data_IF_838695452233
#
_entry.id   IF_838695452233
#
_cell.length_a   1.000
_cell.length_b   1.000
_cell.length_c   1.000
_cell.angle_alpha   90.00
_cell.angle_beta   90.00
_cell.angle_gamma   90.00
#
_symmetry.space_group_name_H-M   'P 1'
#
loop_
_entity.id
_entity.type
_entity.pdbx_description
1 polymer ?
#
# COMPACT_ATOMS: atom_id res chain seq x y z
N UNK A 1 -36.37 9.84 50.83
CA UNK A 1 -36.31 8.73 50.24
C UNK A 1 -36.90 8.93 48.62
N UNK A 2 -36.04 8.99 47.46
CA UNK A 2 -36.60 8.82 46.33
C UNK A 2 -36.87 7.81 45.83
N UNK A 3 -37.83 7.30 46.01
CA UNK A 3 -38.20 5.94 45.37
C UNK A 3 -38.19 6.37 43.59
N UNK A 4 -36.58 5.78 43.34
CA UNK A 4 -36.53 5.47 41.85
C UNK A 4 -36.93 4.74 40.97
N UNK A 5 -37.41 4.52 40.03
CA UNK A 5 -37.54 3.42 39.30
C UNK A 5 -36.42 3.06 38.69
N UNK A 6 -36.14 1.83 37.96
CA UNK A 6 -35.33 1.22 37.23
C UNK A 6 -34.23 2.26 35.84
N UNK A 7 -35.49 2.85 35.60
CA UNK A 7 -35.57 3.65 34.23
C UNK A 7 -34.48 4.85 34.84
N UNK A 8 -35.15 5.51 35.86
CA UNK A 8 -34.76 6.84 36.01
C UNK A 8 -33.74 7.10 36.89
N UNK A 9 -33.27 5.34 37.64
CA UNK A 9 -31.48 5.16 37.87
C UNK A 9 -30.80 5.31 37.10
N UNK A 10 -30.99 4.33 35.79
CA UNK A 10 -30.02 4.18 34.35
C UNK A 10 -30.06 5.55 33.91
N UNK A 11 -31.21 6.18 33.63
CA UNK A 11 -31.15 7.71 33.31
C UNK A 11 -29.86 8.49 33.66
N UNK A 12 -30.44 8.32 35.17
CA UNK A 12 -29.45 9.52 35.92
C UNK A 12 -27.89 8.57 36.24
N UNK A 13 -27.45 7.77 36.44
CA UNK A 13 -26.26 6.95 36.12
C UNK A 13 -25.64 7.14 34.69
N UNK A 14 -26.09 6.78 33.43
CA UNK A 14 -25.75 7.16 32.31
C UNK A 14 -25.48 9.07 32.15
N UNK A 15 -26.19 10.02 32.82
CA UNK A 15 -25.81 11.47 32.67
C UNK A 15 -24.36 11.38 33.51
N UNK A 16 -24.77 10.94 34.76
CA UNK A 16 -22.78 11.13 35.58
C UNK A 16 -21.90 10.47 34.97
N UNK A 17 -22.63 9.54 34.19
CA UNK A 17 -21.57 8.24 33.26
C UNK A 17 -20.75 9.69 31.81
N UNK A 18 -21.55 10.72 31.53
CA UNK A 18 -21.23 11.07 30.27
C UNK A 18 -19.97 11.81 29.99
N UNK A 19 -18.95 11.69 31.13
CA UNK A 19 -17.65 12.12 30.65
C UNK A 19 -16.69 10.87 30.42
N UNK A 20 -17.11 9.76 30.11
CA UNK A 20 -16.40 8.62 29.93
C UNK A 20 -17.25 8.43 28.20
N UNK A 21 -15.76 7.57 27.80
CA UNK A 21 -16.47 7.18 26.06
C UNK A 21 -17.81 6.15 26.40
N UNK A 22 -19.06 7.08 25.22
CA UNK A 22 -20.13 5.97 25.36
C UNK A 22 -20.27 5.05 25.25
N UNK A 23 -19.24 4.03 24.46
CA UNK A 23 -19.41 2.97 24.79
C UNK A 23 -19.14 1.63 26.35
N UNK A 24 -18.41 2.57 26.84
CA UNK A 24 -18.03 2.33 28.03
C UNK A 24 -19.13 2.60 29.22
N UNK A 25 -20.06 3.86 29.08
CA UNK A 25 -21.08 4.39 29.62
C UNK A 25 -21.94 3.55 29.72
N UNK A 26 -22.19 2.97 28.06
CA UNK A 26 -23.47 1.66 27.56
C UNK A 26 -22.84 0.35 28.73
N UNK A 27 -21.95 0.60 28.71
CA UNK A 27 -21.75 -1.03 28.77
C UNK A 27 -21.56 -1.04 30.60
N UNK A 28 -21.82 -0.60 31.01
CA UNK A 28 -21.79 -0.20 32.89
C UNK A 28 -23.34 0.51 32.61
N UNK A 29 -23.77 0.99 32.26
CA UNK A 29 -25.39 0.94 32.34
C UNK A 29 -26.08 -0.55 31.89
N UNK A 30 -25.06 -1.02 31.00
CA UNK A 30 -26.14 -2.56 30.95
C UNK A 30 -25.58 -3.25 31.82
N UNK A 31 -24.22 -3.59 32.32
CA UNK A 31 -24.35 -4.17 33.96
C UNK A 31 -24.75 -4.42 34.88
N UNK A 32 -25.39 -2.69 35.29
CA UNK A 32 -26.19 -2.92 36.22
C UNK A 32 -27.45 -3.11 36.12
N UNK A 33 -28.00 -2.45 34.84
CA UNK A 33 -29.03 -3.55 34.57
C UNK A 33 -29.43 -4.61 34.32
N UNK A 34 -28.57 -5.24 34.20
CA UNK A 34 -28.41 -6.61 34.19
C UNK A 34 -28.21 -7.24 35.73
N UNK A 35 -27.70 -6.47 36.44
CA UNK A 35 -27.44 -6.59 38.02
C UNK A 35 -29.10 -6.99 39.16
N UNK A 36 -29.75 -5.48 38.06
CA UNK A 36 -31.22 -4.90 38.88
C UNK A 36 -32.25 -5.97 38.68
N UNK A 37 -32.04 -6.58 36.93
CA UNK A 37 -33.05 -7.72 36.47
C UNK A 37 -32.74 -9.09 37.15
N UNK A 38 -31.41 -9.34 37.59
CA UNK A 38 -31.30 -10.83 38.72
C UNK A 38 -31.78 -10.46 39.69
N UNK A 39 -31.82 -9.43 40.18
CA UNK A 39 -32.48 -9.10 42.15
C UNK A 39 -34.18 -9.24 41.52
N UNK A 40 -34.55 -8.78 40.43
CA UNK A 40 -36.25 -8.92 40.31
C UNK A 40 -36.84 -10.53 39.76
N UNK A 41 -35.66 -11.05 39.12
CA UNK A 41 -35.60 -12.30 38.99
C UNK A 41 -36.10 -13.33 40.38
N UNK A 42 -34.75 -12.99 41.35
CA UNK A 42 -35.01 -13.10 42.93
C UNK A 42 -35.95 -13.05 43.45
N UNK A 43 -37.15 -12.61 43.14
CA UNK A 43 -38.39 -11.88 43.94
C UNK A 43 -38.08 -10.45 44.42
N UNK A 44 -37.03 -9.94 44.31
CA UNK A 44 -37.04 -8.65 44.73
C UNK A 44 -37.80 -7.81 43.83
N UNK A 45 -38.55 -6.39 44.87
CA UNK A 45 -39.26 -5.61 44.09
C UNK A 45 -38.59 -4.20 43.54
N UNK A 46 -38.56 -3.65 41.72
CA UNK A 46 -37.84 -3.01 41.30
C UNK A 46 -37.04 -1.81 42.21
N UNK A 47 -37.65 -1.18 42.92
CA UNK A 47 -37.42 -0.56 44.00
C UNK A 47 -36.45 -0.89 44.98
N UNK A 48 -36.59 -2.09 45.73
CA UNK A 48 -35.92 -2.38 46.46
C UNK A 48 -34.84 -2.88 45.91
N UNK A 49 -34.76 -3.27 44.63
CA UNK A 49 -33.30 -3.73 43.56
C UNK A 49 -32.72 -2.69 43.37
N UNK A 50 -33.12 -1.49 43.21
CA UNK A 50 -32.27 -0.18 42.96
C UNK A 50 -31.97 0.36 44.42
N UNK A 51 -33.02 0.49 45.19
CA UNK A 51 -32.31 1.00 46.59
C UNK A 51 -30.86 -0.03 46.92
N UNK A 52 -30.69 -1.20 47.17
CA UNK A 52 -29.83 -2.05 47.03
C UNK A 52 -28.21 -1.45 46.23
N UNK A 53 -28.67 -0.76 45.31
CA UNK A 53 -27.56 -0.31 44.77
C UNK A 53 -27.15 0.95 45.33
N UNK A 54 -27.50 1.75 46.17
CA UNK A 54 -27.42 2.75 46.72
C UNK A 54 -27.32 4.12 45.84
N UNK A 55 -26.61 5.34 45.41
CA UNK A 55 -26.94 6.36 45.13
C UNK A 55 -26.28 6.09 43.26
N UNK A 56 -27.12 6.82 42.36
CA UNK A 56 -26.15 6.74 40.90
C UNK A 56 -25.04 7.38 40.61
N UNK A 57 -24.66 8.62 41.82
CA UNK A 57 -23.35 9.27 41.49
C UNK A 57 -22.62 8.60 42.13
N UNK A 58 -22.71 7.86 43.34
CA UNK A 58 -21.67 6.91 44.28
C UNK A 58 -21.31 5.83 43.26
N UNK A 59 -22.17 5.45 42.86
CA UNK A 59 -22.22 4.55 41.57
C UNK A 59 -21.21 4.69 40.54
N UNK A 60 -21.41 5.61 40.02
CA UNK A 60 -20.63 6.07 38.77
C UNK A 60 -19.18 6.87 39.57
N UNK A 61 -19.37 7.08 40.94
CA UNK A 61 -17.66 7.24 41.10
C UNK A 61 -16.75 6.40 40.95
N UNK A 62 -17.51 5.39 42.04
CA UNK A 62 -16.88 3.90 41.79
C UNK A 62 -16.28 2.96 40.95
N UNK A 63 -17.11 3.08 40.10
CA UNK A 63 -16.93 2.82 38.27
C UNK A 63 -15.85 3.73 38.00
N UNK A 64 -15.92 4.90 37.57
CA UNK A 64 -14.72 5.67 37.63
C UNK A 64 -13.61 5.73 38.43
N UNK A 65 -13.57 5.12 39.28
CA UNK A 65 -12.00 5.18 40.29
C UNK A 65 -11.37 3.60 39.75
N UNK A 66 -12.20 2.76 39.72
CA UNK A 66 -11.68 1.57 39.60
C UNK A 66 -11.63 1.72 37.94
N UNK A 67 -11.09 2.17 37.42
CA UNK A 67 -11.24 1.98 35.51
C UNK A 67 -9.63 2.97 36.05
N UNK A 68 -8.22 2.35 35.66
CA UNK A 68 -6.85 2.73 35.76
C UNK A 68 -6.60 3.91 34.73
N UNK A 69 -5.84 4.43 35.48
CA UNK A 69 -5.76 6.38 34.53
C UNK A 69 -5.45 6.30 33.14
N UNK A 70 -6.06 5.74 32.24
CA UNK A 70 -5.90 5.92 31.06
C UNK A 70 -5.56 7.42 30.42
N UNK A 71 -4.60 7.37 29.96
CA UNK A 71 -4.57 8.63 29.26
C UNK A 71 -5.77 9.18 28.40
N UNK A 72 -6.66 10.21 28.70
CA UNK A 72 -7.68 10.80 27.86
C UNK A 72 -7.59 10.64 26.18
N UNK A 73 -5.93 10.84 26.30
CA UNK A 73 -5.58 11.21 24.75
C UNK A 73 -5.68 9.72 23.69
N UNK A 74 -5.90 8.63 24.61
CA UNK A 74 -5.89 7.20 23.91
C UNK A 74 -7.15 6.64 23.64
N UNK A 75 -8.33 6.96 24.66
CA UNK A 75 -9.80 6.28 24.89
C UNK A 75 -10.47 7.16 23.44
N UNK A 76 -10.56 7.78 22.71
CA UNK A 76 -10.98 8.63 22.39
C UNK A 76 -10.51 7.69 20.59
N UNK A 77 -9.79 6.54 20.48
CA UNK A 77 -9.48 5.55 18.95
C UNK A 77 -9.71 4.30 18.94
N UNK A 78 -11.12 4.14 19.57
CA UNK A 78 -11.65 2.58 19.55
C UNK A 78 -13.25 3.61 18.67
N UNK A 79 -13.47 3.80 17.36
CA UNK A 79 -14.57 4.21 16.84
C UNK A 79 -14.11 3.70 15.48
N UNK A 80 -14.67 2.18 15.03
CA UNK A 80 -14.59 2.05 13.36
C UNK A 80 -15.21 2.98 12.11
N UNK A 81 -14.63 4.10 12.61
CA UNK A 81 -14.88 5.44 11.62
C UNK A 81 -14.37 5.33 10.63
N UNK A 82 -14.71 5.29 9.18
CA UNK A 82 -13.90 5.89 8.20
C UNK A 82 -13.06 7.15 8.11
N UNK A 83 -13.68 7.97 8.84
CA UNK A 83 -12.96 9.39 8.92
C UNK A 83 -11.91 9.00 10.34
N UNK A 84 -11.92 8.92 11.23
CA UNK A 84 -10.67 8.19 12.43
C UNK A 84 -9.60 7.69 11.04
N UNK A 85 -9.80 6.59 10.07
CA UNK A 85 -8.83 5.74 9.42
C UNK A 85 -8.71 7.14 8.29
N UNK A 86 -9.50 8.00 7.69
CA UNK A 86 -8.79 8.95 6.70
C UNK A 86 -8.38 10.02 7.40
N UNK A 87 -8.19 10.46 8.77
CA UNK A 87 -7.44 11.05 9.52
C UNK A 87 -6.18 10.54 9.66
N UNK A 88 -6.37 9.32 10.61
CA UNK A 88 -4.53 8.65 10.26
C UNK A 88 -3.97 8.48 9.22
N UNK A 89 -4.85 7.91 8.09
CA UNK A 89 -4.25 8.39 6.54
C UNK A 89 -3.78 9.26 6.11
N UNK A 90 -4.06 10.79 6.58
CA UNK A 90 -3.93 12.05 6.71
C UNK A 90 -2.40 12.41 7.48
N UNK A 91 -2.70 12.11 8.53
CA UNK A 91 -1.52 12.06 9.63
C UNK A 91 -0.34 11.03 8.67
N UNK A 92 -0.07 9.84 8.31
CA UNK A 92 0.72 9.10 7.92
C UNK A 92 0.19 9.43 6.49
N UNK A 93 -0.07 10.55 5.80
CA UNK A 93 0.20 11.25 4.66
C UNK A 93 1.73 11.14 4.13
N UNK A 94 2.24 12.01 5.14
CA UNK A 94 3.86 12.67 5.25
C UNK A 94 4.47 11.41 5.16
N UNK A 95 4.13 9.83 5.21
CA UNK A 95 5.01 9.07 5.70
C UNK A 95 4.55 7.49 4.19
N UNK A 96 3.17 8.13 3.95
CA UNK A 96 2.80 7.22 2.75
C UNK A 96 3.36 8.20 1.46
N UNK A 97 3.34 9.55 1.50
CA UNK A 97 3.73 9.99 0.42
C UNK A 97 4.90 9.81 0.26
N UNK A 98 6.27 9.93 1.41
CA UNK A 98 7.49 9.42 1.41
C UNK A 98 8.18 8.36 0.93
N UNK A 99 7.35 7.34 1.31
CA UNK A 99 7.42 6.07 0.93
C UNK A 99 6.82 5.96 -0.46
N UNK A 100 6.08 6.51 -1.26
CA UNK A 100 5.73 6.82 -2.39
C UNK A 100 6.75 7.37 -3.46
N UNK A 101 7.64 8.69 -2.55
CA UNK A 101 8.57 9.25 -3.60
C UNK A 101 9.88 8.58 -3.37
N UNK A 102 9.57 7.68 -2.53
CA UNK A 102 11.41 6.66 -2.71
C UNK A 102 11.35 5.95 -3.28
N UNK A 103 9.51 5.11 -3.51
CA UNK A 103 9.51 3.96 -4.30
C UNK A 103 9.60 4.44 -6.01
N UNK A 104 8.72 5.59 -6.04
CA UNK A 104 9.11 6.01 -7.35
C UNK A 104 10.72 6.68 -7.59
N UNK A 105 11.65 7.15 -6.68
CA UNK A 105 13.17 7.41 -6.95
C UNK A 105 13.65 6.37 -7.35
N UNK A 106 13.25 5.14 -6.67
CA UNK A 106 14.11 4.07 -6.96
C UNK A 106 13.53 3.01 -8.22
N UNK A 107 12.05 3.46 -8.53
CA UNK A 107 11.91 2.95 -10.10
C UNK A 107 12.68 3.75 -11.20
N UNK A 108 12.30 5.11 -10.95
CA UNK A 108 13.58 5.85 -11.85
C UNK A 108 14.53 5.86 -11.96
N UNK A 109 15.70 5.47 -10.91
CA UNK A 109 16.79 5.38 -10.74
C UNK A 109 17.74 3.84 -11.28
N UNK A 110 16.67 3.19 -11.63
CA UNK A 110 16.57 1.53 -12.24
C UNK A 110 16.45 1.60 -13.84
N UNK A 111 15.47 2.60 -13.45
CA UNK A 111 15.08 2.85 -14.97
C UNK A 111 16.32 3.82 -16.07
N UNK A 112 16.61 4.81 -14.76
CA UNK A 112 18.07 5.52 -15.61
C UNK A 112 19.10 4.28 -15.73
N UNK A 113 19.54 3.30 -15.03
CA UNK A 113 20.65 2.40 -14.92
C UNK A 113 20.63 1.77 -16.34
N UNK A 114 19.06 1.16 -16.54
CA UNK A 114 18.67 0.38 -17.42
C UNK A 114 19.42 1.02 -19.01
N UNK A 115 18.75 2.40 -18.82
CA UNK A 115 19.00 3.08 -20.61
C UNK A 115 20.76 3.47 -20.55
N UNK A 116 20.95 3.74 -19.32
CA UNK A 116 22.59 3.89 -19.16
C UNK A 116 23.50 2.46 -19.88
N UNK A 117 23.55 1.37 -19.18
CA UNK A 117 24.08 0.18 -19.32
C UNK A 117 23.49 -0.05 -21.18
N UNK A 118 21.97 0.44 -21.89
CA UNK A 118 22.57 0.48 -23.27
C UNK A 118 23.09 1.12 -23.90
N UNK A 119 22.82 2.59 -23.38
CA UNK A 119 23.81 3.53 -24.21
C UNK A 119 25.33 2.96 -23.90
N UNK A 120 25.69 2.22 -23.18
CA UNK A 120 27.50 2.15 -22.63
C UNK A 120 27.48 0.80 -23.70
N UNK A 121 26.89 0.16 -23.83
CA UNK A 121 26.89 -0.83 -24.79
C UNK A 121 26.80 -0.57 -26.36
N UNK A 122 26.09 0.45 -26.71
CA UNK A 122 25.96 1.15 -27.86
C UNK A 122 27.21 1.98 -28.47
N UNK A 123 27.72 2.45 -27.07
CA UNK A 123 28.95 3.28 -27.46
C UNK A 123 30.74 2.62 -27.61
N UNK A 124 30.08 1.36 -26.37
CA UNK A 124 31.54 0.42 -26.45
C UNK A 124 31.53 -0.04 -28.50
N UNK A 125 30.14 -0.60 -28.64
CA UNK A 125 30.34 -0.96 -30.29
C UNK A 125 30.45 -0.30 -31.31
N UNK A 126 30.24 0.93 -30.91
CA UNK A 126 30.29 1.88 -31.64
C UNK A 126 32.26 2.31 -32.06
N UNK A 127 32.58 2.18 -30.23
CA UNK A 127 33.89 1.96 -30.62
C UNK A 127 35.19 1.16 -31.02
N UNK A 128 34.18 -0.67 -31.05
CA UNK A 128 34.85 -1.93 -31.71
C UNK A 128 34.67 -1.68 -32.64
N UNK A 129 33.57 -0.92 -33.88
CA UNK A 129 33.38 -1.01 -35.11
C UNK A 129 34.19 -0.56 -35.64
N UNK A 130 35.10 0.57 -35.23
CA UNK A 130 36.43 1.88 -35.42
C UNK A 130 37.67 0.54 -35.54
N UNK A 131 37.54 -0.47 -34.77
CA UNK A 131 38.97 -1.16 -34.57
C UNK A 131 39.44 -2.08 -35.95
N UNK A 132 38.43 -2.28 -36.96
CA UNK A 132 39.04 -2.40 -37.96
C UNK A 132 39.65 -1.82 -38.81
N UNK A 133 39.04 -0.67 -39.55
CA UNK A 133 39.44 0.46 -40.18
C UNK A 133 40.86 1.29 -39.84
N UNK A 134 40.77 1.30 -38.73
CA UNK A 134 42.21 1.53 -37.61
C UNK A 134 43.26 0.31 -37.79
N UNK A 135 43.00 -1.03 -37.77
CA UNK A 135 43.58 -2.22 -38.11
C UNK A 135 44.00 -2.10 -39.43
N UNK A 136 43.32 -1.89 -40.15
CA UNK A 136 43.84 -1.95 -41.59
C UNK A 136 44.71 -0.50 -42.37
N UNK A 137 44.39 1.10 -41.32
CA UNK A 137 45.66 1.73 -41.79
C UNK A 137 46.92 1.40 -40.68
N UNK A 138 46.84 0.87 -39.85
CA UNK A 138 48.25 0.57 -39.31
C UNK A 138 48.84 -0.72 -39.43
N UNK A 139 48.02 -1.86 -40.42
CA UNK A 139 48.86 -2.57 -41.20
C UNK A 139 49.37 -1.75 -42.66
N UNK A 140 48.67 -1.83 -43.13
CA UNK A 140 49.53 -0.36 -44.63
C UNK A 140 50.86 0.72 -44.19
N UNK A 141 50.27 1.09 -42.81
CA UNK A 141 51.64 1.55 -42.23
C UNK A 141 52.60 0.94 -42.26
N UNK A 142 52.67 -0.11 -41.11
CA UNK A 142 53.26 -1.25 -40.64
C UNK A 142 54.12 -2.05 -41.98
N UNK A 143 53.34 -2.37 -43.25
CA UNK A 143 54.02 -2.93 -44.26
C UNK A 143 55.13 -2.02 -44.88
N UNK A 144 54.61 -0.60 -44.95
CA UNK A 144 55.31 0.30 -45.60
C UNK A 144 56.73 0.60 -44.86
N UNK A 145 56.64 0.65 -43.29
CA UNK A 145 57.68 0.75 -42.51
C UNK A 145 58.91 -0.82 -42.12
N UNK A 146 58.72 -2.14 -43.01
CA UNK A 146 59.02 -2.99 -43.49
C UNK A 146 58.59 -4.35 -42.10
N UNK A 147 57.63 -3.82 -41.45
CA UNK A 147 57.53 -4.67 -40.63
C UNK A 147 55.96 -5.38 -40.54
N UNK A 148 55.58 -6.54 -41.49
CA UNK A 148 54.52 -7.29 -42.19
C UNK A 148 53.83 -7.90 -40.83
N UNK A 149 54.58 -8.32 -40.30
CA UNK A 149 54.57 -9.60 -39.29
C UNK A 149 53.59 -8.38 -38.26
N UNK A 150 53.93 -7.35 -37.54
CA UNK A 150 53.82 -6.90 -36.39
C UNK A 150 52.03 -6.17 -37.42
N UNK A 151 52.05 -6.04 -38.69
CA UNK A 151 50.63 -5.24 -39.06
C UNK A 151 49.95 -6.45 -38.86
N UNK A 152 50.09 -7.58 -39.50
CA UNK A 152 49.19 -8.79 -39.32
C UNK A 152 48.42 -9.10 -38.04
N UNK A 153 49.48 -8.99 -37.13
CA UNK A 153 48.58 -9.16 -35.72
C UNK A 153 47.96 -7.96 -35.44
N UNK A 154 48.17 -6.61 -35.44
CA UNK A 154 47.29 -5.42 -35.48
C UNK A 154 46.21 -5.76 -36.31
N UNK A 155 46.28 -6.34 -37.51
CA UNK A 155 45.27 -6.69 -38.53
C UNK A 155 44.26 -7.26 -37.82
N UNK A 156 45.00 -8.50 -37.25
CA UNK A 156 44.15 -9.65 -36.57
C UNK A 156 43.02 -8.81 -35.19
N UNK A 157 43.95 -8.33 -34.76
CA UNK A 157 43.42 -7.65 -33.61
C UNK A 157 42.36 -6.95 -33.78
N UNK A 158 42.21 -5.83 -34.51
CA UNK A 158 41.33 -4.76 -35.23
C UNK A 158 39.91 -5.59 -35.86
N UNK A 159 40.36 -6.74 -36.66
CA UNK A 159 39.27 -7.67 -36.84
C UNK A 159 38.77 -8.23 -36.18
N UNK A 160 39.15 -8.84 -34.93
CA UNK A 160 38.58 -9.36 -33.47
C UNK A 160 37.83 -8.08 -32.85
N UNK A 161 38.17 -7.47 -32.72
CA UNK A 161 37.71 -5.96 -32.22
C UNK A 161 35.94 -5.44 -33.16
N UNK A 162 36.55 -5.66 -33.82
CA UNK A 162 35.29 -4.97 -35.27
C UNK A 162 34.19 -6.40 -35.33
N UNK A 163 34.44 -7.84 -34.98
CA UNK A 163 33.72 -8.83 -34.85
C UNK A 163 32.84 -9.02 -33.26
N UNK A 164 34.08 -8.69 -32.14
CA UNK A 164 33.23 -8.40 -31.24
C UNK A 164 32.38 -7.05 -31.02
N UNK A 165 32.51 -6.38 -31.76
CA UNK A 165 31.81 -4.85 -31.78
C UNK A 165 29.90 -5.53 -32.89
N UNK A 166 30.19 -5.76 -33.48
CA UNK A 166 29.07 -6.43 -34.37
C UNK A 166 28.38 -7.42 -33.35
N UNK A 167 28.70 -8.70 -32.62
CA UNK A 167 28.12 -9.09 -31.54
C UNK A 167 27.78 -8.60 -30.49
N UNK A 168 28.18 -7.68 -30.18
CA UNK A 168 27.73 -6.61 -29.08
C UNK A 168 26.46 -5.84 -29.56
N UNK A 169 26.58 -5.41 -30.82
CA UNK A 169 24.98 -4.83 -31.41
C UNK A 169 23.71 -5.65 -31.28
N UNK A 170 24.07 -6.82 -31.65
CA UNK A 170 23.02 -8.05 -31.80
C UNK A 170 22.81 -8.04 -30.49
N UNK A 171 23.30 -8.53 -29.41
CA UNK A 171 23.10 -8.74 -28.26
C UNK A 171 22.51 -6.95 -27.20
N UNK A 172 22.86 -5.97 -27.86
CA UNK A 172 22.15 -4.71 -27.38
C UNK A 172 21.22 -4.42 -28.12
N UNK A 173 20.30 -4.91 -29.32
CA UNK A 173 19.10 -4.92 -29.90
C UNK A 173 18.07 -6.00 -29.25
N UNK A 174 18.48 -7.42 -29.31
CA UNK A 174 18.07 -8.39 -28.87
C UNK A 174 17.22 -8.42 -27.01
N UNK A 175 18.51 -7.50 -26.85
CA UNK A 175 17.83 -7.46 -24.81
C UNK A 175 16.70 -5.73 -24.97
N UNK A 176 17.23 -4.94 -25.95
CA UNK A 176 16.06 -3.98 -26.07
C UNK A 176 14.66 -4.40 -26.48
N UNK A 177 14.92 -5.28 -27.84
CA UNK A 177 13.49 -5.45 -27.96
C UNK A 177 12.80 -6.57 -26.81
N UNK A 178 13.52 -7.30 -26.10
CA UNK A 178 13.12 -8.37 -24.67
C UNK A 178 12.14 -7.41 -23.67
N UNK A 179 12.55 -5.99 -23.69
CA UNK A 179 12.57 -4.91 -22.66
C UNK A 179 11.39 -4.08 -22.93
N UNK A 180 11.45 -3.81 -24.46
CA UNK A 180 10.29 -2.91 -24.93
C UNK A 180 9.07 -3.98 -24.95
N UNK A 181 9.30 -4.93 -25.23
CA UNK A 181 8.12 -6.19 -25.09
C UNK A 181 7.84 -6.77 -23.83
N UNK A 182 8.19 -6.29 -22.63
CA UNK A 182 8.04 -6.45 -21.53
C UNK A 182 7.66 -5.38 -21.02
N UNK A 183 7.78 -4.43 -21.01
CA UNK A 183 7.15 -3.28 -21.04
C UNK A 183 5.96 -3.25 -21.30
N UNK A 184 5.48 -3.34 -22.87
CA UNK A 184 3.73 -3.48 -23.49
C UNK A 184 3.55 -4.38 -22.40
N UNK A 185 4.15 -5.86 -22.31
CA UNK A 185 2.81 -6.58 -21.62
C UNK A 185 2.60 -5.60 -20.09
N UNK A 186 3.38 -5.25 -19.51
CA UNK A 186 2.84 -4.68 -18.02
C UNK A 186 2.00 -3.56 -18.31
N UNK A 187 2.20 -2.89 -18.87
CA UNK A 187 1.40 -1.74 -19.61
C UNK A 187 -0.19 -2.12 -19.81
N UNK A 188 0.14 -3.47 -20.74
CA UNK A 188 -1.22 -4.39 -21.30
C UNK A 188 -2.20 -4.67 -19.84
N UNK A 189 -1.36 -5.40 -18.89
CA UNK A 189 -1.52 -5.56 -17.81
C UNK A 189 -2.03 -5.00 -16.83
N UNK A 190 -1.57 -3.75 -16.53
CA UNK A 190 -2.15 -2.76 -15.71
C UNK A 190 -3.44 -2.06 -16.82
N UNK A 191 -3.57 -1.77 -18.12
CA UNK A 191 -4.46 -1.53 -18.41
C UNK A 191 -5.84 -2.62 -18.26
N UNK A 192 -5.62 -4.17 -17.96
CA UNK A 192 -6.63 -4.64 -18.62
C UNK A 192 -7.28 -4.47 -16.81
N UNK A 193 -6.15 -4.19 -15.86
CA UNK A 193 -7.01 -4.03 -14.71
C UNK A 193 -7.79 -3.26 -14.38
N UNK A 194 -7.66 -1.90 -15.17
CA UNK A 194 -8.58 -0.85 -14.82
C UNK A 194 -9.89 -0.66 -15.54
N UNK A 195 -9.22 -1.28 -17.10
CA UNK A 195 -10.57 -1.47 -17.73
C UNK A 195 -11.38 -2.83 -17.52
N UNK A 196 -12.01 -2.73 -16.51
CA UNK A 196 -12.55 -3.71 -16.15
C UNK A 196 -13.92 -3.69 -17.10
N UNK A 197 -14.39 -4.49 -18.19
CA UNK A 197 -15.93 -3.71 -18.96
C UNK A 197 -16.96 -4.09 -18.22
N UNK A 198 -17.48 -3.49 -18.34
CA UNK A 198 -19.06 -3.23 -17.88
C UNK A 198 -19.55 -4.42 -18.57
N UNK A 199 -19.89 -6.07 -17.83
CA UNK A 199 -20.67 -6.86 -18.36
C UNK A 199 -21.99 -6.19 -18.67
N UNK A 200 -22.02 -5.70 -19.81
CA UNK A 200 -22.99 -5.38 -20.42
C UNK A 200 -24.35 -6.11 -19.99
N UNK A 201 -25.52 -5.68 -19.25
CA UNK A 201 -26.88 -6.18 -18.32
C UNK A 201 -27.34 -7.43 -19.15
N UNK A 202 -26.96 -9.14 -19.31
CA UNK A 202 -27.78 -9.71 -19.40
C UNK A 202 -29.36 -9.55 -19.17
N UNK A 203 -30.63 -8.57 -19.15
CA UNK A 203 -31.50 -8.09 -18.95
C UNK A 203 -31.98 -8.17 -19.54
N UNK A 204 -32.69 -8.44 -21.12
CA UNK A 204 -33.19 -8.67 -22.38
C UNK A 204 -33.91 -9.49 -22.99
N UNK A 205 -34.49 -10.60 -21.81
CA UNK A 205 -35.19 -11.84 -22.45
C UNK A 205 -36.65 -11.89 -21.91
N UNK A 206 -37.17 -11.27 -20.98
CA UNK A 206 -37.92 -11.71 -20.84
C UNK A 206 -39.17 -11.22 -20.32
N UNK A 207 -39.37 -10.20 -21.50
CA UNK A 207 -40.61 -9.26 -21.61
C UNK A 207 -41.37 -9.80 -23.23
N UNK A 208 -40.54 -11.61 -23.66
CA UNK A 208 -41.85 -11.34 -25.12
C UNK A 208 -42.33 -13.05 -24.60
N UNK A 209 -43.38 -12.99 -23.32
CA UNK A 209 -44.14 -14.63 -23.40
C UNK A 209 -45.77 -14.36 -22.55
N UNK A 210 -46.05 -13.29 -22.44
CA UNK A 210 -47.24 -12.90 -22.01
C UNK A 210 -48.67 -11.90 -22.84
N UNK A 211 -48.01 -12.30 -24.25
CA UNK A 211 -49.76 -11.47 -24.80
C UNK A 211 -50.07 -13.12 -25.84
N UNK A 212 -50.94 -13.94 -25.65
CA UNK A 212 -51.35 -14.68 -26.42
C UNK A 212 -51.98 -16.22 -25.65
#
# INVERSE_FOLDING_TARGET
MSEMGKQEFLEALRRELSGLPASEADRSASFIEEMIDDRIEDGASEVEAVAALGDPSEVARSIVAELPPIPKAIAKSKTGSATANWILAVALSPIWVTFALVAATAAFSVYVVIWALALSVWLVSVGLLLGAPLGLITFAYCVATGMPVVGLWQLGGGLLCFGLGVFCLFGAKRTSDWFVEASRKYAAKVKSLFVKSPKAGRFGAKEATHEG
#
